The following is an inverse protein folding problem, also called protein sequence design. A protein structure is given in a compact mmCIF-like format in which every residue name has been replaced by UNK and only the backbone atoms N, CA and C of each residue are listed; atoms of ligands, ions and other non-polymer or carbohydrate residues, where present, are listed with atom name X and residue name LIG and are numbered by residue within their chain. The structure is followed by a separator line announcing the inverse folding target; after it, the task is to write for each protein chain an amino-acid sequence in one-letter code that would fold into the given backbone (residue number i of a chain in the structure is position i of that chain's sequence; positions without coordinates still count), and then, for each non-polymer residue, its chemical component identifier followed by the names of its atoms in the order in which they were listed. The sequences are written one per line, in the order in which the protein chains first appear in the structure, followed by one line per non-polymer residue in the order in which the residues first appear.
data_IF_687338750609
#
_entry.id   IF_687338750609
#
_cell.length_a   1.000
_cell.length_b   1.000
_cell.length_c   1.000
_cell.angle_alpha   90.00
_cell.angle_beta   90.00
_cell.angle_gamma   90.00
#
_symmetry.space_group_name_H-M   'P 1'
#
loop_
_entity.id
_entity.type
_entity.pdbx_description
1 polymer ?
#
# COMPACT_ATOMS: atom_id res chain seq x y z
N UNK A 1 -23.15 13.34 -15.48
CA UNK A 1 -23.13 13.58 -13.92
C UNK A 1 -22.35 14.83 -13.60
N UNK A 2 -23.37 16.06 -13.16
CA UNK A 2 -22.80 17.13 -12.52
C UNK A 2 -22.47 16.55 -11.14
N UNK A 3 -21.20 16.58 -10.31
CA UNK A 3 -21.38 16.82 -9.09
C UNK A 3 -22.40 17.61 -8.05
N UNK A 4 -22.85 17.31 -7.08
CA UNK A 4 -23.24 18.37 -5.98
C UNK A 4 -22.33 19.46 -6.01
N UNK A 5 -22.50 20.89 -5.98
CA UNK A 5 -22.14 22.21 -5.53
C UNK A 5 -21.09 22.19 -4.04
N UNK A 6 -21.31 20.69 -3.43
CA UNK A 6 -20.21 20.58 -1.95
C UNK A 6 -19.75 19.43 -2.18
N UNK A 7 -19.80 18.92 -3.41
CA UNK A 7 -18.50 17.62 -3.56
C UNK A 7 -17.32 17.63 -3.49
N UNK A 8 -16.79 16.91 -2.62
CA UNK A 8 -15.18 16.66 -2.85
C UNK A 8 -14.70 16.72 -4.15
N UNK A 9 -13.71 17.73 -4.99
CA UNK A 9 -12.80 17.26 -5.90
C UNK A 9 -12.36 16.15 -6.30
N UNK A 10 -13.19 15.73 -7.47
CA UNK A 10 -12.48 14.18 -8.37
C UNK A 10 -12.00 14.87 -9.23
N UNK A 11 -10.52 14.34 -9.64
CA UNK A 11 -9.79 14.54 -10.45
C UNK A 11 -9.53 13.02 -11.17
N UNK A 12 -9.73 12.56 -12.48
CA UNK A 12 -9.87 11.93 -13.11
C UNK A 12 -8.77 11.55 -14.10
N UNK A 13 -7.56 11.25 -13.76
CA UNK A 13 -6.54 10.93 -15.12
C UNK A 13 -6.16 9.35 -15.38
N UNK A 14 -5.87 9.60 -17.08
CA UNK A 14 -5.64 8.59 -17.65
C UNK A 14 -4.46 7.50 -17.02
N UNK A 15 -3.83 8.56 -16.52
CA UNK A 15 -1.94 7.57 -16.21
C UNK A 15 -1.29 8.84 -15.70
N UNK A 16 -0.90 8.36 -14.32
CA UNK A 16 0.02 9.21 -13.23
C UNK A 16 1.73 8.51 -13.56
N UNK A 17 2.50 9.39 -13.96
CA UNK A 17 3.56 9.57 -14.34
C UNK A 17 5.36 9.39 -13.46
N UNK A 18 4.02 10.23 -12.46
CA UNK A 18 5.05 10.42 -11.30
C UNK A 18 4.54 9.78 -9.89
N UNK A 19 4.36 8.13 -9.91
CA UNK A 19 4.02 7.49 -8.55
C UNK A 19 3.95 7.78 -7.66
N UNK A 20 5.54 8.00 -7.67
CA UNK A 20 5.97 8.82 -5.91
C UNK A 20 5.24 10.01 -5.43
N UNK A 21 5.67 10.96 -6.44
CA UNK A 21 4.88 12.21 -5.96
C UNK A 21 2.84 12.00 -5.53
N UNK A 22 1.98 11.08 -6.15
CA UNK A 22 0.71 10.73 -5.98
C UNK A 22 0.82 9.89 -4.36
N UNK A 23 1.51 8.99 -4.26
CA UNK A 23 1.94 8.41 -2.89
C UNK A 23 2.09 9.47 -1.78
N UNK A 24 3.02 10.46 -2.17
CA UNK A 24 3.67 11.74 -1.04
C UNK A 24 2.02 12.25 -1.33
N UNK A 25 1.88 12.74 -1.49
CA UNK A 25 0.53 13.24 -1.77
C UNK A 25 -0.87 12.91 -1.38
N UNK A 26 -1.10 11.49 -0.62
CA UNK A 26 -2.33 10.80 -0.31
C UNK A 26 -1.94 10.67 1.35
N UNK A 27 -3.19 10.81 1.59
CA UNK A 27 -3.63 10.33 2.80
C UNK A 27 -3.69 8.83 3.25
N UNK A 28 -4.32 8.16 2.17
CA UNK A 28 -4.56 6.69 1.77
C UNK A 28 -4.34 6.27 0.66
N UNK A 29 -4.70 4.74 0.27
CA UNK A 29 -4.78 4.19 -1.11
C UNK A 29 -5.69 3.55 -1.11
N UNK A 30 -6.73 3.33 -2.11
CA UNK A 30 -7.31 1.97 -2.31
C UNK A 30 -6.84 1.27 -4.00
N UNK A 31 -6.38 0.42 -3.92
CA UNK A 31 -5.76 -0.46 -5.11
C UNK A 31 -5.89 -2.03 -5.25
N UNK A 32 -5.60 -2.50 -6.15
CA UNK A 32 -5.15 -3.86 -6.36
C UNK A 32 -4.08 -4.11 -5.84
N UNK A 33 -4.05 -5.27 -4.98
CA UNK A 33 -2.82 -5.79 -4.11
C UNK A 33 -1.69 -6.75 -5.12
N UNK A 34 -1.39 -6.49 -6.23
CA UNK A 34 0.10 -6.69 -6.93
C UNK A 34 0.97 -6.65 -5.88
N UNK A 35 1.94 -7.73 -6.34
CA UNK A 35 2.90 -7.34 -5.17
C UNK A 35 4.24 -5.74 -5.45
N UNK A 36 4.35 -5.49 -6.48
CA UNK A 36 5.22 -4.42 -6.59
C UNK A 36 3.99 -3.25 -6.07
N UNK A 37 2.79 -3.01 -6.06
CA UNK A 37 2.06 -2.44 -5.06
C UNK A 37 2.00 -2.77 -3.93
N UNK A 38 1.87 -3.40 -3.43
CA UNK A 38 2.09 -3.57 -1.58
C UNK A 38 3.31 -2.83 -1.39
N UNK A 39 4.42 -3.60 -1.93
CA UNK A 39 5.99 -3.39 -1.49
C UNK A 39 6.05 -1.29 -1.71
N UNK A 40 5.72 -1.01 -2.94
CA UNK A 40 5.32 0.53 -2.99
C UNK A 40 4.75 0.95 -1.78
N UNK A 41 3.73 0.70 -1.89
CA UNK A 41 3.00 1.49 -0.84
C UNK A 41 3.29 1.48 0.96
N UNK A 42 3.91 0.01 1.06
CA UNK A 42 4.28 -0.35 2.40
C UNK A 42 5.66 0.71 2.71
N UNK A 43 6.33 0.69 1.88
CA UNK A 43 7.92 1.01 1.95
C UNK A 43 7.88 2.74 1.72
N UNK A 44 6.49 3.03 1.71
CA UNK A 44 6.26 4.82 2.15
C UNK A 44 5.62 5.08 3.24
N UNK A 45 4.79 3.87 3.79
CA UNK A 45 3.94 3.94 4.58
C UNK A 45 2.85 4.36 4.67
N UNK A 46 1.74 4.29 3.72
CA UNK A 46 0.61 4.67 2.89
C UNK A 46 -0.31 3.33 3.29
N UNK A 47 -1.60 4.16 4.34
CA UNK A 47 -1.97 3.43 4.78
C UNK A 47 -3.36 2.57 3.28
N UNK A 48 -3.51 1.64 3.53
CA UNK A 48 -4.19 1.07 2.32
C UNK A 48 -5.22 0.24 2.39
N UNK A 49 -6.72 0.04 1.64
CA UNK A 49 -7.53 -0.72 1.58
C UNK A 49 -7.07 -1.27 0.18
N UNK A 50 -7.10 -2.95 0.14
CA UNK A 50 -6.54 -3.92 -0.52
C UNK A 50 -7.60 -4.26 -1.55
N UNK A 51 -7.59 -4.24 -2.41
CA UNK A 51 -8.69 -4.93 -3.46
C UNK A 51 -8.08 -6.14 -4.36
N UNK A 52 -7.97 -7.50 -4.08
CA UNK A 52 -7.46 -8.61 -4.66
C UNK A 52 -8.17 -8.93 -6.10
N UNK A 53 -7.59 -8.68 -7.01
CA UNK A 53 -8.11 -9.26 -8.14
C UNK A 53 -8.88 -10.35 -7.82
N UNK A 54 -9.83 -10.74 -8.76
CA UNK A 54 -10.27 -12.22 -8.35
C UNK A 54 -9.74 -13.13 -9.25
N UNK A 55 -8.45 -12.95 -9.89
CA UNK A 55 -8.20 -13.84 -10.94
C UNK A 55 -6.23 -14.85 -10.48
N UNK A 56 -6.41 -15.83 -10.97
CA UNK A 56 -4.99 -16.68 -10.56
C UNK A 56 -5.46 -17.49 -9.12
N UNK A 57 -4.68 -17.84 -8.23
CA UNK A 57 -4.22 -18.64 -7.52
C UNK A 57 -4.48 -18.20 -5.92
N UNK A 58 -5.28 -16.55 -5.88
CA UNK A 58 -5.56 -15.96 -4.66
C UNK A 58 -4.04 -15.31 -4.04
N UNK A 59 -2.85 -15.43 -5.12
CA UNK A 59 -2.17 -14.30 -5.01
C UNK A 59 -1.75 -13.02 -4.86
N UNK A 60 -2.58 -12.33 -4.92
CA UNK A 60 -3.01 -10.90 -5.03
C UNK A 60 -3.30 -10.90 -2.94
N UNK A 61 -4.50 -11.71 -2.51
CA UNK A 61 -4.51 -11.52 -1.15
C UNK A 61 -3.71 -11.79 -0.46
N UNK A 62 -2.56 -13.17 -0.63
CA UNK A 62 -1.18 -12.97 0.02
C UNK A 62 -0.29 -12.22 0.09
N UNK A 63 -0.17 -11.11 -0.93
CA UNK A 63 0.69 -10.17 -0.96
C UNK A 63 0.45 -9.24 -0.29
N UNK A 64 -0.90 -8.85 0.43
CA UNK A 64 -1.18 -7.98 1.14
C UNK A 64 -1.19 -8.77 2.42
N UNK A 65 -1.24 -10.26 3.03
CA UNK A 65 -1.28 -10.64 4.40
C UNK A 65 -0.34 -9.72 5.07
N UNK A 66 0.93 -9.74 4.81
CA UNK A 66 1.64 -9.31 6.08
C UNK A 66 1.51 -7.83 6.12
N UNK A 67 1.09 -6.97 5.13
CA UNK A 67 0.88 -5.40 5.39
C UNK A 67 -0.63 -6.02 6.46
N UNK A 68 -1.25 -5.86 6.41
CA UNK A 68 -2.45 -6.49 6.99
C UNK A 68 -2.12 -6.52 8.61
N UNK A 69 -1.59 -7.72 8.30
CA UNK A 69 -1.11 -8.37 10.14
C UNK A 69 -0.07 -7.52 10.42
N UNK A 70 0.41 -6.49 10.24
CA UNK A 70 1.00 -5.61 11.07
C UNK A 70 0.13 -4.57 10.98
N UNK A 71 -1.51 -4.43 10.74
CA UNK A 71 -2.54 -3.11 10.89
C UNK A 71 -1.88 -2.36 9.94
N UNK A 72 -1.29 -2.00 8.58
CA UNK A 72 -0.89 -1.57 7.68
C UNK A 72 -2.04 -1.19 6.80
N UNK A 73 -3.25 -2.27 6.70
CA UNK A 73 -3.64 -2.09 5.63
C UNK A 73 -4.96 -3.11 5.74
N UNK A 74 -6.34 -3.09 4.85
CA UNK A 74 -7.41 -3.93 5.62
C UNK A 74 -7.82 -4.80 4.09
N UNK A 75 -8.47 -5.47 3.69
CA UNK A 75 -8.33 -6.19 2.91
C UNK A 75 -10.02 -6.60 2.70
N UNK A 76 -10.39 -6.25 1.53
CA UNK A 76 -12.04 -6.43 0.97
C UNK A 76 -11.36 -7.46 -0.26
N UNK A 77 -12.37 -8.51 -0.13
CA UNK A 77 -12.67 -9.18 -1.69
C UNK A 77 -13.44 -8.24 -2.89
N UNK A 78 -12.76 -8.55 -4.42
CA UNK A 78 -13.54 -7.50 -5.07
C UNK A 78 -15.06 -7.38 -5.03
N UNK A 79 -15.69 -9.24 -5.16
CA UNK A 79 -17.16 -9.13 -5.29
C UNK A 79 -17.81 -8.44 -3.85
N UNK A 80 -17.03 -8.42 -2.40
CA UNK A 80 -17.75 -7.73 -1.74
C UNK A 80 -17.61 -6.44 -1.57
N UNK A 81 -17.18 -6.05 -2.21
CA UNK A 81 -16.60 -4.31 -2.18
C UNK A 81 -17.65 -3.58 -2.56
N UNK A 82 -17.90 -2.87 -1.52
CA UNK A 82 -19.33 -1.83 -1.58
C UNK A 82 -18.90 -0.15 -1.75
N UNK A 83 -19.24 0.60 -1.71
CA UNK A 83 -18.85 2.45 -2.23
C UNK A 83 -19.71 2.15 -0.35
N UNK A 84 -20.58 1.98 0.33
CA UNK A 84 -20.32 2.40 2.05
C UNK A 84 -19.56 1.42 2.59
N UNK A 85 -18.86 0.53 2.33
CA UNK A 85 -17.69 0.29 3.13
C UNK A 85 -16.26 0.89 3.20
N UNK A 86 -16.06 1.21 1.44
CA UNK A 86 -15.17 2.48 1.61
C UNK A 86 -15.23 3.45 2.01
N UNK A 87 -16.42 4.04 2.04
CA UNK A 87 -16.74 5.09 2.68
C UNK A 87 -16.14 4.80 4.47
N UNK A 88 -16.69 3.79 5.03
CA UNK A 88 -17.15 3.59 6.42
C UNK A 88 -15.57 3.27 6.94
N UNK A 89 -14.45 2.80 5.61
CA UNK A 89 -13.41 2.35 5.95
C UNK A 89 -12.57 3.53 5.91
N UNK A 90 -13.06 4.19 5.20
CA UNK A 90 -11.79 5.84 5.30
C UNK A 90 -12.47 6.89 6.44
N UNK A 91 -13.64 7.09 7.34
CA UNK A 91 -13.99 7.57 8.00
C UNK A 91 -12.92 7.26 9.30
N UNK A 92 -13.26 5.55 9.48
CA UNK A 92 -12.77 5.23 10.72
C UNK A 92 -11.32 4.91 10.38
N UNK A 93 -10.74 5.34 9.86
CA UNK A 93 -8.92 5.44 9.08
C UNK A 93 -8.73 7.00 9.84
N UNK A 94 -9.52 8.07 9.16
CA UNK A 94 -8.93 9.19 8.93
C UNK A 94 -9.32 9.92 10.57
N UNK A 95 -10.78 8.95 11.29
CA UNK A 95 -11.32 10.09 12.06
C UNK A 95 -11.27 9.60 13.74
N UNK A 96 -10.91 8.30 13.44
CA UNK A 96 -10.83 7.43 15.03
C UNK A 96 -9.65 8.27 15.30
N UNK A 97 -9.14 8.74 16.86
CA UNK A 97 -7.57 8.96 17.16
C UNK A 97 -6.84 8.00 17.88
N UNK A 98 -5.49 8.08 16.68
CA UNK A 98 -4.58 6.92 16.79
C UNK A 98 -4.48 6.29 15.21
N UNK A 99 -5.70 6.11 14.71
CA UNK A 99 -6.00 4.82 14.08
C UNK A 99 -5.05 5.35 12.74
N UNK A 100 -5.16 5.89 12.22
CA UNK A 100 -4.26 6.68 10.72
C UNK A 100 -2.60 6.49 11.37
N UNK A 101 -2.23 6.82 12.37
CA UNK A 101 -0.89 6.76 12.77
C UNK A 101 -0.24 4.97 13.17
N UNK A 102 -1.50 4.67 13.69
CA UNK A 102 -1.13 3.03 13.77
C UNK A 102 -1.00 2.53 12.86
N UNK A 103 -1.95 2.69 11.75
CA UNK A 103 -1.47 2.18 10.11
C UNK A 103 -0.76 2.44 9.12
N UNK A 104 -0.16 3.70 9.54
CA UNK A 104 1.37 4.36 8.96
C UNK A 104 1.76 3.31 9.40
N UNK A 105 2.46 2.99 10.68
CA UNK A 105 3.37 2.51 11.59
C UNK A 105 3.41 0.80 11.06
N UNK A 106 2.38 0.79 11.01
CA UNK A 106 1.84 -1.36 10.25
C UNK A 106 2.38 -1.10 8.89
N UNK A 107 2.22 -0.26 8.14
CA UNK A 107 2.90 -0.29 6.54
C UNK A 107 4.34 -0.52 7.08
N UNK A 108 4.74 0.53 7.49
CA UNK A 108 6.12 0.99 7.49
C UNK A 108 6.91 -0.18 7.69
N UNK A 109 6.61 -1.10 8.87
CA UNK A 109 7.02 -2.27 9.84
C UNK A 109 7.30 -3.63 8.85
N UNK A 110 6.06 -3.32 7.75
CA UNK A 110 5.81 -4.52 6.55
C UNK A 110 6.82 -4.12 5.10
N UNK A 111 7.15 -2.67 5.38
CA UNK A 111 7.53 -2.25 3.70
C UNK A 111 8.90 -2.70 4.10
N UNK A 112 9.96 -2.59 3.01
CA UNK A 112 11.27 -2.54 3.02
C UNK A 112 11.94 -1.45 1.64
N UNK A 113 12.23 -0.77 2.55
CA UNK A 113 12.80 0.37 1.62
C UNK A 113 14.74 -0.14 1.11
N UNK A 114 14.77 -0.87 1.27
CA UNK A 114 16.33 -1.28 1.27
C UNK A 114 16.54 -2.31 0.63
N UNK A 115 14.80 -3.11 -0.03
CA UNK A 115 14.91 -4.51 -0.47
C UNK A 115 15.75 -5.05 -1.70
N UNK A 116 15.89 -3.96 -2.64
CA UNK A 116 17.39 -4.01 -3.86
C UNK A 116 18.75 -4.18 -2.78
N UNK A 117 19.16 -3.26 -1.95
CA UNK A 117 20.04 -4.02 -0.72
C UNK A 117 19.91 -5.20 -0.39
N UNK A 118 18.77 -5.52 0.17
CA UNK A 118 18.79 -6.90 0.80
C UNK A 118 18.68 -8.06 0.25
N UNK A 119 18.37 -8.05 -1.36
CA UNK A 119 18.43 -9.08 -2.39
C UNK A 119 19.88 -9.20 -2.91
N UNK A 120 20.83 -7.72 -3.04
CA UNK A 120 22.09 -8.01 -3.53
C UNK A 120 23.20 -8.41 -2.41
N UNK A 121 22.97 -8.49 -0.89
CA UNK A 121 23.57 -8.78 0.29
C UNK A 121 23.39 -10.67 0.15
N UNK A 122 21.73 -11.01 -0.02
CA UNK A 122 22.04 -12.43 0.11
C UNK A 122 22.76 -13.06 -1.10
N UNK A 123 22.45 -12.44 -2.39
CA UNK A 123 23.17 -13.23 -3.36
C UNK A 123 24.65 -13.35 -3.81
N UNK A 124 25.18 -12.01 -2.74
CA UNK A 124 26.56 -12.15 -2.63
C UNK A 124 27.37 -13.21 -1.32
N UNK A 125 27.00 -12.84 -0.55
CA UNK A 125 26.50 -14.23 0.83
C UNK A 125 26.74 -15.89 -0.37
N UNK A 126 25.55 -15.75 -0.73
CA UNK A 126 25.28 -17.13 -1.63
C UNK A 126 26.81 -17.61 -2.12
N UNK A 127 27.49 -16.53 -2.81
CA UNK A 127 28.55 -16.72 -3.70
C UNK A 127 30.53 -16.48 -2.92
N UNK A 128 30.39 -16.12 -2.04
CA UNK A 128 31.35 -16.01 -0.67
C UNK A 128 32.21 -14.30 -0.94
N UNK A 129 30.78 -13.47 -1.51
CA UNK A 129 31.04 -12.30 -1.93
C UNK A 129 30.64 -10.97 -0.82
N UNK A 130 31.38 -10.32 -0.29
CA UNK A 130 31.33 -9.58 1.04
C UNK A 130 30.60 -7.93 0.17
N UNK A 131 29.79 -7.48 0.11
CA UNK A 131 29.67 -6.11 -0.02
C UNK A 131 30.50 -5.25 0.37
N UNK A 132 31.18 -3.99 0.53
CA UNK A 132 31.53 -2.92 1.16
C UNK A 132 30.53 -2.37 1.81
N UNK A 133 30.60 -2.16 3.23
CA UNK A 133 29.67 -1.22 3.87
C UNK A 133 29.20 -0.12 3.09
N UNK A 134 27.98 0.34 2.92
CA UNK A 134 27.26 1.47 2.22
C UNK A 134 28.20 3.20 3.12
N UNK A 135 28.55 3.62 2.67
CA UNK A 135 28.59 4.80 3.12
C UNK A 135 27.63 6.06 2.65
N UNK A 136 26.82 6.26 3.83
CA UNK A 136 26.04 7.13 4.02
C UNK A 136 26.36 8.59 4.50
#
# INVERSE_FOLDING_TARGET
NVAPDNAPAQIQVPYINTMNLAYAAADCVICRSGAMTVAEISAVGLPALYVPLPIGNGEQALNAQPVIEAGGGTLINDHDLTGQQVIDWAENLLTTPGKYQTAVAGALRSGSRNAAEDVARAACDLVGYSLPASQH
#
